data_IF_639626947236
#
_entry.id   IF_639626947236
#
_cell.length_a   1.000
_cell.length_b   1.000
_cell.length_c   1.000
_cell.angle_alpha   90.00
_cell.angle_beta   90.00
_cell.angle_gamma   90.00
#
_symmetry.space_group_name_H-M   'P 1'
#
loop_
_entity.id
_entity.type
_entity.pdbx_description
1 polymer ?
#
# COMPACT_ATOMS: atom_id res chain seq x y z
N UNK A 1 13.44 -1.77 -28.42
CA UNK A 1 13.68 -2.10 -26.60
C UNK A 1 12.29 -1.92 -26.41
N UNK A 2 11.55 -2.83 -26.20
CA UNK A 2 9.67 -2.92 -25.49
C UNK A 2 10.21 -2.13 -24.02
N UNK A 3 9.51 -0.77 -24.14
CA UNK A 3 9.67 -0.32 -22.33
C UNK A 3 8.99 -0.96 -21.41
N UNK A 4 9.72 -1.63 -20.23
CA UNK A 4 9.67 -2.17 -19.24
C UNK A 4 8.55 -1.70 -17.73
N UNK A 5 8.21 -2.26 -17.46
CA UNK A 5 7.24 -1.64 -16.53
C UNK A 5 7.91 -1.84 -15.55
N UNK A 6 8.01 -0.58 -14.67
CA UNK A 6 9.02 -0.47 -13.60
C UNK A 6 7.97 -0.16 -12.35
N UNK A 7 8.19 -1.32 -10.95
CA UNK A 7 8.07 -0.97 -9.96
C UNK A 7 8.20 -0.17 -9.04
N UNK A 8 8.07 0.87 -7.88
CA UNK A 8 8.30 2.00 -7.40
C UNK A 8 7.84 0.93 -6.06
N UNK A 9 8.92 0.97 -5.10
CA UNK A 9 9.01 0.06 -3.69
C UNK A 9 9.27 1.12 -2.46
N UNK A 10 8.40 1.02 -1.51
CA UNK A 10 8.59 1.82 -0.25
C UNK A 10 7.77 0.91 0.95
N UNK A 11 8.61 1.29 2.08
CA UNK A 11 7.74 0.97 3.36
C UNK A 11 7.93 1.93 4.04
N UNK A 12 7.02 1.43 5.62
CA UNK A 12 7.35 2.64 6.89
C UNK A 12 8.65 1.16 7.90
N UNK A 13 8.71 0.45 7.58
CA UNK A 13 9.92 -0.27 8.45
C UNK A 13 10.95 0.24 8.34
N UNK A 14 11.40 0.60 6.77
CA UNK A 14 12.75 1.06 6.43
C UNK A 14 13.23 0.41 5.47
N UNK A 15 14.53 1.00 4.87
CA UNK A 15 14.98 0.04 3.49
C UNK A 15 15.60 -1.17 3.63
N UNK A 16 16.06 -1.35 4.90
CA UNK A 16 16.85 -2.78 5.84
C UNK A 16 15.83 -3.56 5.97
N UNK A 17 14.59 -3.32 6.42
CA UNK A 17 13.67 -3.87 7.29
C UNK A 17 13.23 -5.22 6.30
N UNK A 18 13.37 -6.76 6.91
CA UNK A 18 13.27 -8.42 6.53
C UNK A 18 12.15 -8.21 5.19
N UNK A 19 10.89 -7.94 5.54
CA UNK A 19 10.25 -8.18 4.56
C UNK A 19 10.17 -6.71 3.16
N UNK A 20 10.78 -5.77 3.63
CA UNK A 20 11.19 -5.64 1.83
C UNK A 20 12.05 -5.86 1.65
N UNK A 21 13.63 -6.04 1.96
CA UNK A 21 14.46 -6.97 1.47
C UNK A 21 14.13 -8.05 0.85
N UNK A 22 12.90 -8.96 1.55
CA UNK A 22 12.20 -10.20 0.71
C UNK A 22 11.21 -9.69 -0.68
N UNK A 23 10.55 -9.21 -0.25
CA UNK A 23 9.97 -8.05 -1.19
C UNK A 23 10.87 -7.84 -2.95
N UNK A 24 11.54 -7.16 -2.47
CA UNK A 24 12.63 -6.48 -3.67
C UNK A 24 13.41 -7.67 -4.28
N UNK A 25 13.78 -8.54 -3.23
CA UNK A 25 14.32 -9.68 -4.12
C UNK A 25 13.38 -10.87 -4.51
N UNK A 26 12.31 -10.89 -4.23
CA UNK A 26 11.28 -11.71 -4.68
C UNK A 26 10.77 -11.11 -6.27
N UNK A 27 10.22 -9.51 -6.56
CA UNK A 27 10.09 -9.28 -7.19
C UNK A 27 11.19 -9.07 -8.58
N UNK A 28 12.38 -9.06 -8.35
CA UNK A 28 13.67 -9.33 -9.04
C UNK A 28 14.08 -10.65 -9.54
N UNK A 29 13.47 -11.88 -8.00
CA UNK A 29 13.97 -12.78 -8.70
C UNK A 29 12.62 -13.34 -9.98
N UNK A 30 11.42 -12.74 -10.55
CA UNK A 30 10.57 -12.68 -11.30
C UNK A 30 10.56 -12.36 -12.16
N UNK A 31 12.04 -11.65 -12.43
CA UNK A 31 11.97 -10.36 -13.39
C UNK A 31 11.50 -9.46 -13.57
N UNK A 32 10.86 -8.63 -12.79
CA UNK A 32 10.47 -7.07 -12.65
C UNK A 32 10.95 -6.49 -12.26
N UNK A 33 11.33 -5.43 -13.05
CA UNK A 33 12.14 -4.00 -12.46
C UNK A 33 11.34 -3.15 -11.52
N UNK A 34 12.57 -2.64 -10.70
CA UNK A 34 12.34 -1.97 -9.35
C UNK A 34 13.30 -0.77 -8.95
N UNK A 35 12.25 -0.10 -8.59
CA UNK A 35 13.16 1.11 -7.86
C UNK A 35 12.19 1.09 -6.46
N UNK A 36 13.30 0.73 -5.22
CA UNK A 36 13.49 1.21 -3.91
C UNK A 36 13.52 2.43 -3.81
N UNK A 37 12.75 2.94 -2.87
CA UNK A 37 12.41 4.49 -2.41
C UNK A 37 12.05 4.76 -1.28
N UNK A 38 12.44 4.12 0.28
CA UNK A 38 12.08 4.15 1.25
C UNK A 38 12.97 5.06 2.34
N UNK A 39 12.08 4.72 3.70
CA UNK A 39 13.10 5.52 4.44
C UNK A 39 14.27 5.02 5.13
N UNK A 40 15.76 5.94 5.22
CA UNK A 40 16.73 5.49 6.27
C UNK A 40 15.93 4.30 7.36
N UNK A 41 15.21 4.56 8.18
CA UNK A 41 15.29 4.22 9.70
C UNK A 41 13.64 3.88 9.37
N UNK A 42 13.23 3.26 10.47
CA UNK A 42 11.88 3.45 10.51
C UNK A 42 11.08 3.83 10.96
N UNK A 43 9.88 3.87 10.80
CA UNK A 43 8.79 5.22 11.36
C UNK A 43 7.29 4.62 11.06
N UNK A 44 7.49 3.68 11.83
CA UNK A 44 6.15 3.03 12.25
C UNK A 44 5.04 3.78 12.55
N UNK A 45 3.59 3.52 12.52
CA UNK A 45 2.61 4.33 13.02
C UNK A 45 2.75 5.87 12.61
N UNK A 46 3.44 6.19 11.56
CA UNK A 46 3.34 7.52 11.15
C UNK A 46 2.19 8.42 10.13
N UNK A 47 0.85 7.23 9.66
CA UNK A 47 -0.20 7.73 8.93
C UNK A 47 0.61 8.41 7.31
N UNK A 48 -0.12 9.87 7.92
CA UNK A 48 0.21 10.82 6.52
C UNK A 48 1.06 11.39 6.79
N UNK A 49 2.63 11.62 7.64
CA UNK A 49 3.51 12.35 7.99
C UNK A 49 3.96 12.84 7.19
N UNK A 50 4.16 14.04 6.84
CA UNK A 50 5.25 14.84 5.78
C UNK A 50 6.27 16.00 6.68
N UNK A 51 7.58 15.91 6.24
CA UNK A 51 8.03 16.88 6.53
C UNK A 51 8.14 17.95 6.03
N UNK A 52 7.89 18.95 6.37
CA UNK A 52 7.76 20.49 5.82
C UNK A 52 9.04 21.69 5.84
N UNK A 53 9.45 21.98 5.06
CA UNK A 53 10.42 23.09 5.64
C UNK A 53 11.77 22.34 5.75
N UNK A 54 11.94 21.06 5.84
CA UNK A 54 13.10 20.63 6.46
C UNK A 54 13.99 20.28 5.25
N UNK A 55 15.08 20.21 4.62
CA UNK A 55 16.17 18.96 3.67
C UNK A 55 16.08 17.85 4.22
N UNK A 56 15.55 16.74 3.27
CA UNK A 56 16.18 15.38 3.83
C UNK A 56 17.05 15.09 2.57
N UNK A 57 18.29 14.08 2.79
CA UNK A 57 19.22 13.68 2.34
C UNK A 57 18.61 12.04 1.55
N UNK A 58 18.73 12.09 0.03
CA UNK A 58 18.64 10.95 -0.23
C UNK A 58 20.49 10.08 -0.46
N UNK A 59 19.63 8.69 -0.32
CA UNK A 59 20.97 7.83 -0.13
C UNK A 59 21.07 7.40 -1.18
N UNK A 60 21.90 6.60 -2.16
CA UNK A 60 22.11 5.81 -2.92
C UNK A 60 22.39 4.46 -2.27
N UNK A 61 22.09 3.85 -2.74
CA UNK A 61 21.84 2.22 -1.76
C UNK A 61 22.97 1.08 -2.31
N UNK A 62 23.58 0.96 -3.39
CA UNK A 62 24.09 0.39 -4.28
C UNK A 62 24.24 -0.55 -3.90
N UNK A 63 24.84 -0.59 -2.04
CA UNK A 63 25.76 -1.47 -1.24
C UNK A 63 24.63 -2.74 -1.17
N UNK A 64 23.23 -2.62 -1.06
CA UNK A 64 21.90 -3.31 -1.01
C UNK A 64 21.70 -3.90 -2.36
N UNK A 65 22.64 -3.73 -3.36
CA UNK A 65 22.47 -4.37 -4.73
C UNK A 65 23.05 -5.72 -4.75
N UNK A 66 24.09 -5.29 -4.01
CA UNK A 66 25.05 -6.43 -3.79
C UNK A 66 25.05 -7.40 -2.61
N UNK A 67 24.67 -6.96 -1.77
CA UNK A 67 24.26 -7.81 -0.62
C UNK A 67 23.05 -8.25 -0.45
N UNK A 68 22.00 -8.27 -0.89
CA UNK A 68 21.16 -8.78 -1.45
C UNK A 68 21.00 -10.13 -2.83
N UNK A 69 22.67 -9.65 -3.53
CA UNK A 69 22.44 -10.88 -4.63
C UNK A 69 21.54 -10.39 -6.21
N UNK A 70 20.85 -9.04 -6.11
CA UNK A 70 19.87 -8.57 -7.23
C UNK A 70 20.40 -8.93 -8.41
N UNK A 71 19.68 -9.37 -9.65
CA UNK A 71 20.12 -9.37 -10.93
C UNK A 71 19.40 -8.11 -11.35
N UNK A 72 21.01 -7.46 -11.46
CA UNK A 72 21.16 -6.12 -12.23
C UNK A 72 20.63 -5.93 -13.86
N UNK A 73 20.34 -6.85 -14.37
CA UNK A 73 20.36 -7.40 -15.90
C UNK A 73 18.81 -7.27 -15.92
N UNK A 74 17.76 -7.58 -14.67
CA UNK A 74 16.62 -7.21 -14.66
C UNK A 74 16.49 -5.77 -14.63
N UNK A 75 16.92 -5.19 -13.54
CA UNK A 75 17.00 -3.50 -13.68
C UNK A 75 16.42 -3.59 -12.37
N UNK A 76 17.36 -3.00 -11.59
CA UNK A 76 17.07 -2.73 -10.13
C UNK A 76 18.09 -1.31 -9.95
N UNK A 77 17.20 -0.42 -9.15
CA UNK A 77 17.66 0.80 -8.18
C UNK A 77 17.44 1.46 -6.98
N UNK A 78 17.76 1.25 -6.25
CA UNK A 78 17.93 1.17 -4.59
C UNK A 78 17.90 2.84 -4.23
N UNK A 79 17.52 3.34 -3.28
CA UNK A 79 17.56 4.60 -2.56
C UNK A 79 16.99 4.66 -1.34
N UNK A 80 17.68 5.19 -0.33
CA UNK A 80 17.13 5.90 1.16
C UNK A 80 16.72 7.35 1.35
N UNK A 81 15.80 7.59 1.52
CA UNK A 81 15.50 9.34 2.13
C UNK A 81 15.26 9.28 3.65
N UNK A 82 15.96 10.47 4.12
CA UNK A 82 16.13 10.81 5.57
C UNK A 82 14.86 11.46 5.82
N UNK A 83 13.41 10.59 5.04
CA UNK A 83 12.23 10.96 5.30
C UNK A 83 11.10 10.34 5.62
N UNK A 84 9.91 10.42 5.96
CA UNK A 84 8.72 9.32 6.25
C UNK A 84 8.16 9.04 4.94
N UNK A 85 7.50 7.70 5.03
CA UNK A 85 7.08 6.80 3.80
C UNK A 85 6.14 7.75 2.91
N UNK A 86 5.53 8.91 3.67
CA UNK A 86 4.84 9.52 2.18
C UNK A 86 5.68 10.96 1.63
N UNK A 87 6.91 11.27 2.43
CA UNK A 87 7.89 11.91 2.05
C UNK A 87 8.55 11.50 1.01
N UNK A 88 9.09 9.85 0.81
CA UNK A 88 9.68 9.06 -0.32
C UNK A 88 8.53 8.70 -1.45
N UNK A 89 7.42 8.76 -0.93
CA UNK A 89 6.43 9.39 -2.44
C UNK A 89 6.66 10.12 -2.95
N UNK A 90 6.45 11.54 -2.08
CA UNK A 90 6.38 12.82 -2.83
C UNK A 90 7.94 13.21 -3.48
N UNK A 91 8.51 12.93 -3.12
CA UNK A 91 10.45 13.10 -3.25
C UNK A 91 10.19 12.09 -4.82
N UNK A 92 9.71 10.98 -4.06
CA UNK A 92 10.25 9.99 -5.72
C UNK A 92 9.49 10.67 -7.11
N UNK A 93 7.95 10.96 -6.82
CA UNK A 93 7.09 11.02 -7.62
C UNK A 93 7.02 12.74 -8.49
N UNK A 94 7.72 13.60 -7.72
CA UNK A 94 7.55 14.89 -7.38
C UNK A 94 8.98 15.29 -8.15
N UNK A 95 9.22 14.66 -8.96
CA UNK A 95 10.85 14.67 -9.75
C UNK A 95 12.12 14.71 -8.95
N UNK A 96 12.24 13.82 -7.74
CA UNK A 96 13.27 13.04 -7.48
C UNK A 96 13.60 11.80 -8.60
N UNK A 97 12.65 10.95 -8.74
CA UNK A 97 13.37 9.67 -9.59
C UNK A 97 13.17 10.68 -11.23
N UNK A 98 12.73 11.70 -11.81
CA UNK A 98 13.10 12.34 -12.86
C UNK A 98 14.53 13.11 -12.88
N UNK A 99 15.31 13.18 -11.92
CA UNK A 99 16.58 13.51 -11.44
C UNK A 99 17.54 12.49 -11.19
N UNK A 100 17.23 11.64 -10.55
CA UNK A 100 18.47 10.51 -9.97
C UNK A 100 18.39 9.04 -10.60
N UNK A 101 17.12 8.97 -11.70
CA UNK A 101 16.91 8.08 -12.89
C UNK A 101 16.02 8.56 -14.27
N UNK A 102 16.94 9.32 -15.00
CA UNK A 102 16.01 10.17 -16.01
C UNK A 102 15.69 9.05 -17.12
N UNK A 103 14.45 9.35 -17.44
CA UNK A 103 13.90 8.27 -18.64
C UNK A 103 12.99 6.96 -17.76
N UNK A 104 13.04 6.70 -16.54
CA UNK A 104 12.43 5.84 -16.18
C UNK A 104 11.52 6.16 -15.31
N UNK A 105 10.04 5.51 -15.47
CA UNK A 105 8.76 5.79 -15.08
C UNK A 105 8.36 4.71 -14.49
N UNK A 106 7.43 4.63 -13.38
CA UNK A 106 7.13 3.55 -12.63
C UNK A 106 5.64 3.89 -13.35
N UNK A 107 5.15 2.10 -13.18
CA UNK A 107 3.89 1.85 -13.72
C UNK A 107 2.97 1.62 -12.75
N UNK A 108 3.15 1.28 -10.98
CA UNK A 108 2.91 0.71 -10.45
C UNK A 108 3.78 1.15 -8.80
N UNK A 109 3.43 1.97 -8.03
CA UNK A 109 3.54 1.82 -6.49
C UNK A 109 3.54 0.77 -5.91
N UNK A 110 4.03 0.43 -5.17
CA UNK A 110 4.31 -1.66 -3.70
C UNK A 110 4.53 -0.78 -2.33
N UNK A 111 3.94 -0.85 -1.24
CA UNK A 111 4.23 -0.03 0.16
C UNK A 111 3.93 -1.33 0.60
N UNK A 112 5.32 -2.00 1.49
CA UNK A 112 5.31 -2.99 2.54
C UNK A 112 6.42 -4.30 1.75
N UNK A 113 6.37 -5.24 2.36
CA UNK A 113 5.48 -5.70 3.42
C UNK A 113 5.75 -5.44 4.45
N UNK A 114 4.51 -4.78 5.22
CA UNK A 114 4.38 -4.51 6.26
C UNK A 114 4.65 -5.63 7.87
N UNK A 115 5.37 -5.40 8.69
CA UNK A 115 5.55 -6.61 9.69
C UNK A 115 4.48 -6.04 10.84
N UNK A 116 3.24 -6.48 10.59
CA UNK A 116 2.01 -6.14 11.33
C UNK A 116 0.93 -6.25 10.26
N UNK A 117 -0.40 -6.16 11.21
CA UNK A 117 -1.88 -6.23 9.89
C UNK A 117 -1.82 -4.87 10.09
N UNK A 118 -2.71 -4.58 8.96
CA UNK A 118 -3.28 -3.10 8.11
C UNK A 118 -5.06 -3.49 8.31
N UNK A 119 -5.55 -3.87 8.76
CA UNK A 119 -6.88 -4.31 8.63
C UNK A 119 -8.03 -3.14 9.44
N UNK A 120 -8.84 -3.12 8.83
CA UNK A 120 -9.83 -2.61 9.35
C UNK A 120 -10.00 -0.74 9.99
N UNK A 121 -9.57 -0.24 10.90
CA UNK A 121 -9.51 0.72 11.66
C UNK A 121 -7.79 1.65 11.54
N UNK A 122 -6.86 -0.14 11.49
CA UNK A 122 -5.46 0.25 11.23
C UNK A 122 -5.01 1.07 9.95
N UNK A 123 -5.56 0.92 8.93
CA UNK A 123 -5.98 1.89 7.95
C UNK A 123 -5.45 2.81 8.19
N UNK A 124 -6.00 3.59 9.23
CA UNK A 124 -5.90 5.11 9.61
C UNK A 124 -4.88 5.81 9.81
N UNK A 125 -3.94 4.61 10.71
CA UNK A 125 -2.56 4.92 11.29
C UNK A 125 -1.39 4.35 10.57
N UNK A 126 -1.89 3.22 9.53
CA UNK A 126 -0.67 3.05 8.52
C UNK A 126 0.17 4.18 8.28
N UNK A 127 1.45 3.67 7.85
CA UNK A 127 2.25 4.29 7.41
C UNK A 127 2.54 3.36 5.66
N UNK A 128 2.44 2.45 5.44
CA UNK A 128 2.28 1.81 4.99
C UNK A 128 0.99 1.98 3.72
N UNK A 129 0.10 2.19 4.05
CA UNK A 129 -1.11 2.57 3.78
C UNK A 129 -0.96 3.91 3.65
N UNK A 130 -0.15 4.53 4.10
CA UNK A 130 -0.36 6.48 4.16
C UNK A 130 0.44 6.67 2.89
N UNK A 131 1.70 5.59 2.48
CA UNK A 131 2.29 5.98 1.37
C UNK A 131 2.35 5.87 0.27
N UNK A 132 1.19 4.23 -0.08
CA UNK A 132 0.23 3.73 -1.15
C UNK A 132 -0.65 4.82 -1.43
N UNK A 133 -1.40 5.41 -0.39
CA UNK A 133 -2.58 6.65 -0.68
C UNK A 133 -1.98 7.26 -1.25
N UNK A 134 -0.63 8.21 -0.55
CA UNK A 134 0.15 9.25 -0.92
C UNK A 134 0.57 9.08 -3.02
N UNK A 135 0.84 8.16 -3.32
CA UNK A 135 1.35 7.77 -4.47
C UNK A 135 -0.22 7.90 -5.32
N UNK A 136 -1.27 7.41 -5.00
CA UNK A 136 -2.59 7.71 -5.23
C UNK A 136 -3.12 9.46 -5.51
N UNK A 137 -2.16 10.26 -4.30
CA UNK A 137 -2.77 11.46 -4.38
C UNK A 137 -1.98 12.34 -6.17
N UNK A 138 -0.97 11.36 -6.01
CA UNK A 138 -0.04 11.70 -7.39
C UNK A 138 -0.40 11.18 -8.68
N UNK A 139 -1.75 10.34 -8.75
CA UNK A 139 -2.25 9.66 -9.90
C UNK A 139 -1.69 8.66 -10.32
N UNK A 140 -1.06 7.83 -9.02
CA UNK A 140 -0.41 6.50 -8.91
C UNK A 140 -1.10 5.40 -8.76
N UNK A 141 -1.40 4.34 -9.57
CA UNK A 141 -1.97 3.05 -8.80
C UNK A 141 -0.86 2.43 -7.59
N UNK A 142 -1.51 1.73 -6.94
CA UNK A 142 -1.39 1.83 -5.53
C UNK A 142 -1.06 0.37 -4.76
N UNK A 143 -0.46 -0.50 -4.33
CA UNK A 143 -0.75 -1.86 -3.29
C UNK A 143 0.13 -1.32 -2.33
N UNK A 144 -0.68 -1.43 -1.68
CA UNK A 144 0.00 -1.43 0.21
C UNK A 144 -0.15 -3.11 0.69
N UNK A 145 0.68 -3.44 0.93
CA UNK A 145 1.56 -4.60 1.55
C UNK A 145 1.47 -4.95 3.29
N UNK A 146 1.07 -6.20 3.88
CA UNK A 146 1.11 -6.41 4.99
C UNK A 146 0.92 -8.05 5.61
N UNK A 147 2.15 -8.42 6.50
CA UNK A 147 2.19 -9.48 7.27
C UNK A 147 1.49 -9.35 7.99
N UNK A 148 -0.17 -10.30 8.78
CA UNK A 148 -0.81 -9.89 9.72
C UNK A 148 -0.24 -10.84 10.79
N UNK A 149 1.15 -10.89 11.28
CA UNK A 149 2.04 -11.13 12.21
C UNK A 149 3.03 -10.21 12.69
N UNK A 150 3.57 -9.97 13.82
CA UNK A 150 4.40 -9.23 14.85
C UNK A 150 6.20 -9.86 14.23
N UNK A 151 5.83 -11.18 14.37
CA UNK A 151 6.63 -12.04 14.19
C UNK A 151 7.33 -12.49 12.65
N UNK A 152 8.66 -12.30 12.19
CA UNK A 152 8.92 -12.94 10.79
C UNK A 152 8.95 -13.85 10.28
N UNK A 153 8.54 -15.30 11.40
CA UNK A 153 8.08 -16.63 11.16
C UNK A 153 6.91 -16.31 10.19
N UNK A 154 7.16 -17.31 8.86
CA UNK A 154 6.50 -17.05 7.79
C UNK A 154 6.07 -15.89 7.00
N UNK A 155 7.01 -14.79 6.99
CA UNK A 155 6.62 -13.84 6.37
C UNK A 155 7.16 -14.23 4.97
N UNK A 156 7.85 -15.12 4.51
CA UNK A 156 7.76 -15.26 3.01
C UNK A 156 6.61 -15.55 2.34
N UNK A 157 4.93 -16.05 3.23
CA UNK A 157 3.94 -16.25 2.85
C UNK A 157 3.46 -15.09 2.45
N UNK A 158 3.60 -14.23 3.79
CA UNK A 158 3.37 -12.79 3.25
C UNK A 158 3.68 -12.00 2.03
N UNK A 159 4.99 -12.31 1.43
CA UNK A 159 5.82 -11.99 0.46
C UNK A 159 5.14 -12.54 -0.51
N UNK A 160 4.86 -14.33 -0.67
CA UNK A 160 4.29 -14.55 -1.97
C UNK A 160 2.84 -13.99 -2.43
N UNK A 161 2.21 -13.87 -1.17
CA UNK A 161 0.75 -13.34 -1.95
C UNK A 161 0.59 -12.02 -2.52
N UNK A 162 1.77 -11.29 -1.22
CA UNK A 162 1.97 -10.09 -2.11
C UNK A 162 2.32 -9.66 -3.98
N UNK A 163 3.48 -10.81 -4.10
CA UNK A 163 4.23 -10.63 -5.37
C UNK A 163 2.83 -11.22 -6.54
N UNK A 164 1.83 -12.35 -5.82
CA UNK A 164 1.23 -12.41 -6.90
C UNK A 164 0.19 -11.50 -7.25
N UNK A 165 -0.36 -10.44 -6.13
CA UNK A 165 -0.98 -9.59 -6.49
C UNK A 165 -0.46 -8.89 -7.24
N UNK A 166 1.07 -8.34 -7.22
CA UNK A 166 1.61 -7.59 -7.85
C UNK A 166 1.80 -7.88 -9.52
N UNK A 167 1.72 -9.22 -9.73
CA UNK A 167 1.81 -9.62 -10.82
C UNK A 167 0.79 -9.46 -11.35
N UNK A 168 -0.58 -9.72 -10.50
CA UNK A 168 -1.73 -9.62 -11.50
C UNK A 168 -2.41 -7.89 -11.93
N UNK A 169 -1.76 -7.34 -10.83
CA UNK A 169 -1.64 -5.12 -10.94
C UNK A 169 -0.93 -5.39 -12.30
N UNK A 170 0.18 -6.10 -12.30
CA UNK A 170 1.45 -5.32 -13.47
C UNK A 170 0.23 -5.57 -15.36
N UNK A 171 -0.49 -7.15 -14.97
CA UNK A 171 -1.12 -6.95 -16.71
C UNK A 171 -2.14 -6.46 -16.64
N UNK A 172 -2.68 -5.94 -15.75
CA UNK A 172 -3.66 -4.13 -16.42
C UNK A 172 -3.51 -3.41 -16.46
N UNK A 173 -2.26 -2.78 -16.21
CA UNK A 173 -1.47 -1.57 -15.84
C UNK A 173 -0.86 -1.09 -17.20
N UNK A 174 -0.80 0.08 -17.66
CA UNK A 174 -0.03 0.90 -18.82
C UNK A 174 1.57 0.73 -18.71
N UNK A 175 2.29 0.64 -19.18
CA UNK A 175 3.58 0.82 -19.04
C UNK A 175 4.30 2.16 -18.30
N UNK A 176 3.14 3.41 -18.93
CA UNK A 176 3.76 4.49 -18.00
C UNK A 176 2.09 4.89 -17.81
N UNK A 177 1.70 5.09 -16.41
CA UNK A 177 0.87 6.31 -15.88
C UNK A 177 0.34 7.50 -16.82
N UNK A 178 -1.15 7.27 -17.02
CA UNK A 178 -1.68 8.24 -17.96
C UNK A 178 -1.63 9.92 -16.87
N UNK A 179 -2.07 9.36 -15.81
CA UNK A 179 -2.52 10.43 -14.65
C UNK A 179 -0.92 10.57 -13.61
N UNK A 180 0.09 10.26 -13.96
CA UNK A 180 1.10 11.04 -12.97
C UNK A 180 1.45 12.07 -13.04
N UNK A 181 1.18 12.74 -11.75
CA UNK A 181 1.44 13.99 -11.15
C UNK A 181 0.68 14.45 -11.36
N UNK A 182 -0.77 13.68 -11.85
CA UNK A 182 -2.38 14.83 -12.43
C UNK A 182 -2.39 15.74 -12.83
N UNK A 183 -1.58 15.88 -14.27
CA UNK A 183 -1.73 16.82 -15.34
C UNK A 183 -2.95 17.59 -15.74
N UNK A 184 -3.64 16.81 -15.62
CA UNK A 184 -5.33 17.89 -15.56
C UNK A 184 -6.24 16.87 -14.55
N UNK A 185 -7.33 17.63 -13.96
CA UNK A 185 -8.09 17.18 -13.22
C UNK A 185 -9.52 17.39 -13.78
N UNK A 186 -10.07 16.25 -13.96
CA UNK A 186 -11.34 16.14 -14.41
C UNK A 186 -12.38 15.46 -13.84
N UNK A 187 -12.98 15.94 -13.15
CA UNK A 187 -14.10 15.79 -11.86
C UNK A 187 -14.98 15.30 -12.81
N UNK A 188 -15.37 15.30 -13.98
CA UNK A 188 -16.41 14.61 -14.67
C UNK A 188 -16.10 13.50 -15.45
N UNK A 189 -14.70 13.16 -15.04
CA UNK A 189 -14.46 11.55 -15.70
C UNK A 189 -15.35 10.46 -15.32
N UNK A 190 -14.81 9.57 -16.29
CA UNK A 190 -15.85 8.12 -16.39
C UNK A 190 -16.25 7.88 -15.15
N UNK A 191 -15.01 7.45 -14.33
CA UNK A 191 -14.24 6.60 -12.95
C UNK A 191 -14.56 7.16 -11.92
N UNK A 192 -15.52 9.06 -11.87
CA UNK A 192 -15.22 9.58 -10.75
C UNK A 192 -16.56 10.04 -10.16
N UNK A 193 -16.61 9.98 -8.85
CA UNK A 193 -18.46 10.48 -8.70
C UNK A 193 -18.94 11.71 -8.69
N UNK A 194 -20.12 11.87 -9.40
CA UNK A 194 -20.67 13.12 -9.55
C UNK A 194 -21.50 13.69 -8.12
N UNK A 195 -20.45 14.13 -7.61
CA UNK A 195 -20.73 14.42 -6.00
C UNK A 195 -21.18 15.99 -6.62
N UNK A 196 -22.84 16.89 -6.35
CA UNK A 196 -23.33 16.12 -4.98
C UNK A 196 -24.98 15.08 -5.69
N UNK A 197 -24.83 14.89 -6.75
CA UNK A 197 -26.10 13.91 -7.56
C UNK A 197 -25.43 12.85 -7.35
N UNK A 198 -26.85 12.20 -6.60
CA UNK A 198 -27.06 10.64 -5.99
C UNK A 198 -26.52 9.79 -7.12
N UNK A 199 -25.93 8.84 -6.76
CA UNK A 199 -25.66 7.57 -7.94
C UNK A 199 -26.48 7.22 -7.89
N UNK A 200 -26.47 6.31 -9.19
CA UNK A 200 -27.28 5.57 -9.72
C UNK A 200 -26.69 4.47 -9.83
N UNK A 201 -27.70 3.08 -9.71
CA UNK A 201 -27.50 1.62 -9.95
C UNK A 201 -26.89 1.42 -11.51
N UNK A 202 -25.91 0.99 -11.02
CA UNK A 202 -24.53 0.54 -12.54
C UNK A 202 -24.82 -0.92 -12.93
N UNK A 203 -24.59 -0.85 -14.36
CA UNK A 203 -24.28 -2.50 -14.67
C UNK A 203 -22.88 -3.12 -14.25
N UNK A 204 -23.01 -4.10 -14.28
CA UNK A 204 -21.16 -4.54 -12.96
C UNK A 204 -20.60 -4.39 -13.92
N UNK A 205 -20.59 -4.84 -15.51
CA UNK A 205 -19.63 -4.84 -16.89
C UNK A 205 -19.02 -2.90 -16.73
N UNK A 206 -19.85 -2.47 -16.50
CA UNK A 206 -19.41 -0.91 -16.88
C UNK A 206 -18.70 -0.33 -15.25
N UNK A 207 -19.14 -0.78 -14.18
CA UNK A 207 -18.50 -0.74 -12.47
C UNK A 207 -17.43 -1.67 -12.67
N UNK A 208 -17.10 -2.38 -13.13
CA UNK A 208 -16.03 -3.52 -13.31
C UNK A 208 -14.67 -2.22 -13.80
N UNK A 209 -15.22 -1.85 -15.15
CA UNK A 209 -14.26 -1.24 -16.22
C UNK A 209 -14.35 0.32 -14.89
N UNK A 210 -15.16 1.01 -14.33
CA UNK A 210 -14.79 2.21 -13.22
C UNK A 210 -14.14 2.04 -13.02
N UNK A 211 -13.94 0.72 -11.96
CA UNK A 211 -13.12 0.31 -11.04
C UNK A 211 -11.55 0.53 -11.47
N UNK A 212 -11.40 -0.49 -12.41
CA UNK A 212 -9.81 -0.71 -13.09
C UNK A 212 -9.73 0.69 -13.67
N UNK A 213 -9.91 1.74 -13.66
CA UNK A 213 -9.57 3.09 -14.11
C UNK A 213 -9.36 4.34 -12.92
N UNK A 214 -10.23 3.92 -12.07
CA UNK A 214 -9.99 4.50 -10.57
C UNK A 214 -8.72 3.90 -10.25
N UNK A 215 -8.34 2.68 -10.30
CA UNK A 215 -7.04 2.42 -9.99
C UNK A 215 -5.81 2.43 -10.53
N UNK A 216 -5.96 2.63 -11.91
CA UNK A 216 -5.17 3.17 -12.89
C UNK A 216 -5.03 4.45 -12.97
N UNK A 217 -5.95 5.31 -12.38
CA UNK A 217 -5.52 7.02 -11.81
C UNK A 217 -5.35 7.34 -10.64
N UNK A 218 -5.42 6.12 -9.79
CA UNK A 218 -4.83 6.80 -8.38
C UNK A 218 -5.86 6.52 -7.54
N UNK A 219 -7.30 6.77 -7.74
CA UNK A 219 -8.04 7.48 -7.55
C UNK A 219 -8.96 5.91 -6.19
N UNK A 220 -8.36 5.02 -6.56
CA UNK A 220 -8.37 3.31 -6.13
C UNK A 220 -6.88 2.90 -5.61
N UNK A 221 -6.59 2.39 -4.65
CA UNK A 221 -5.63 1.67 -4.24
C UNK A 221 -6.06 -0.01 -3.91
N UNK A 222 -5.09 -0.91 -3.63
CA UNK A 222 -5.25 -2.30 -2.79
C UNK A 222 -4.37 -2.09 -1.63
N UNK A 223 -5.21 -2.77 -0.64
CA UNK A 223 -4.64 -3.14 0.52
C UNK A 223 -4.81 -4.79 0.66
N UNK A 224 -3.45 -5.20 0.72
CA UNK A 224 -3.31 -6.93 0.97
C UNK A 224 -2.89 -7.13 2.45
N UNK A 225 -3.55 -8.60 3.09
CA UNK A 225 -3.05 -8.33 4.35
C UNK A 225 -2.87 -9.90 3.72
N UNK A 226 -1.87 -10.64 4.50
CA UNK A 226 -1.49 -11.67 4.53
C UNK A 226 -1.39 -12.66 5.95
N UNK A 227 -2.24 -13.78 6.28
CA UNK A 227 -1.94 -14.48 7.60
C UNK A 227 -0.88 -15.29 7.44
N UNK A 228 -0.25 -15.58 8.67
CA UNK A 228 1.25 -16.87 8.80
C UNK A 228 0.84 -17.98 8.63
N UNK A 229 -0.91 -18.19 8.31
CA UNK A 229 -1.41 -19.20 8.52
C UNK A 229 -2.39 -19.39 7.07
N UNK A 230 -1.74 -18.55 5.97
CA UNK A 230 -2.29 -18.42 4.78
C UNK A 230 -2.27 -19.99 4.08
N UNK A 231 -3.75 -20.36 3.63
CA UNK A 231 -3.73 -21.73 2.73
C UNK A 231 -3.59 -21.47 1.41
N UNK A 232 -3.20 -20.24 0.67
CA UNK A 232 -2.53 -20.14 -0.21
C UNK A 232 -4.10 -19.46 -1.42
N UNK A 233 -4.85 -18.98 -0.71
CA UNK A 233 -5.96 -18.72 -1.45
C UNK A 233 -6.37 -17.26 -1.14
N UNK A 234 -7.01 -16.46 -1.85
CA UNK A 234 -7.04 -14.96 -1.90
C UNK A 234 -9.02 -14.69 -1.44
N UNK A 235 -8.97 -13.54 -1.23
CA UNK A 235 -10.49 -13.00 -0.79
C UNK A 235 -10.65 -11.98 -0.91
N UNK A 236 -11.64 -10.61 -2.08
CA UNK A 236 -11.84 -10.15 -1.82
C UNK A 236 -12.85 -9.29 -0.39
N UNK A 237 -12.15 -8.16 0.14
CA UNK A 237 -12.76 -8.05 1.14
C UNK A 237 -13.15 -6.40 1.45
N UNK A 238 -14.26 -6.10 2.06
CA UNK A 238 -13.98 -4.91 2.65
C UNK A 238 -13.26 -4.76 4.14
N UNK A 239 -13.18 -3.10 4.58
CA UNK A 239 -12.65 -3.00 5.96
C UNK A 239 -13.77 -3.64 6.91
N UNK A 240 -12.97 -4.71 7.99
CA UNK A 240 -13.78 -5.34 9.00
C UNK A 240 -13.70 -4.30 10.52
N UNK A 241 -13.96 -5.38 11.02
CA UNK A 241 -14.53 -4.77 13.09
C UNK A 241 -13.34 -4.94 13.67
N UNK A 242 -12.23 -4.16 14.12
CA UNK A 242 -11.30 -4.38 14.66
C UNK A 242 -11.02 -3.14 16.05
N UNK A 243 -11.32 -3.42 17.49
CA UNK A 243 -11.35 -2.12 17.89
C UNK A 243 -10.04 -2.44 19.59
N UNK A 244 -9.30 -2.13 19.47
CA UNK A 244 -8.49 -1.85 20.53
C UNK A 244 -8.76 -1.48 21.54
N UNK A 245 -9.23 -2.26 22.42
CA UNK A 245 -9.35 -1.53 24.21
C UNK A 245 -8.37 -1.43 25.15
N UNK A 246 -7.99 -0.96 26.21
CA UNK A 246 -7.30 -0.38 27.55
C UNK A 246 -5.63 0.01 26.54
N UNK A 247 -6.08 0.65 25.90
CA UNK A 247 -4.55 0.99 25.03
C UNK A 247 -3.68 1.70 25.33
N UNK A 248 -3.73 2.17 27.08
CA UNK A 248 -2.85 2.99 27.92
C UNK A 248 -2.23 2.18 28.96
N UNK A 249 -0.95 2.19 28.97
CA UNK A 249 -0.50 1.14 30.45
C UNK A 249 0.45 2.27 30.82
N UNK A 250 -0.03 2.19 32.55
CA UNK A 250 1.11 3.09 32.89
C UNK A 250 1.98 2.62 34.27
N UNK A 251 2.97 3.35 33.35
CA UNK A 251 4.41 3.07 34.35
C UNK A 251 4.49 3.75 35.46
N UNK A 252 5.66 2.95 36.40
CA UNK A 252 6.28 3.76 37.75
C UNK A 252 6.76 5.05 37.37
N UNK A 253 7.04 5.78 38.64
CA UNK A 253 7.55 7.25 38.39
C UNK A 253 8.76 6.98 38.22
N UNK A 254 9.76 7.74 38.15
CA UNK A 254 11.33 7.66 38.05
C UNK A 254 11.76 7.81 39.01
N UNK A 255 12.95 7.42 39.74
CA UNK A 255 13.29 7.32 40.42
C UNK A 255 13.95 8.79 41.48
N UNK A 256 14.21 9.96 40.13
CA UNK A 256 14.70 11.15 40.46
C UNK A 256 13.80 12.15 40.33
N UNK A 257 12.50 11.95 40.40
CA UNK A 257 11.40 12.50 40.79
C UNK A 257 11.19 13.60 39.71
N UNK A 258 11.84 14.06 38.61
CA UNK A 258 11.80 14.63 37.32
C UNK A 258 10.39 14.07 36.22
N UNK A 259 10.21 13.48 36.28
CA UNK A 259 8.77 12.55 35.50
C UNK A 259 7.68 12.28 36.11
N UNK A 260 6.85 13.10 36.34
CA UNK A 260 4.98 13.42 36.91
C UNK A 260 4.50 11.60 36.58
N UNK A 261 4.69 11.53 35.16
CA UNK A 261 3.73 10.26 34.66
C UNK A 261 4.56 9.62 33.67
N UNK A 262 4.75 8.28 33.54
CA UNK A 262 4.98 7.92 32.11
C UNK A 262 3.62 6.78 31.17
N UNK A 263 3.25 7.13 29.95
CA UNK A 263 2.18 6.29 29.62
C UNK A 263 2.98 5.05 28.57
N UNK A 264 2.80 4.35 28.33
CA UNK A 264 2.54 3.43 27.21
C UNK A 264 1.70 3.46 26.11
N UNK A 265 1.51 2.98 24.74
CA UNK A 265 0.52 3.08 23.86
C UNK A 265 0.67 1.76 23.26
N UNK A 266 -0.65 0.57 23.46
CA UNK A 266 -0.56 -0.47 22.92
C UNK A 266 -2.32 -0.76 23.05
N UNK A 267 -2.23 -2.45 23.37
CA UNK A 267 -3.41 -2.73 23.58
C UNK A 267 -2.96 -3.53 24.18
N UNK A 268 -4.39 -4.26 25.59
CA UNK A 268 -4.11 -4.89 26.03
C UNK A 268 -5.35 -6.11 25.62
N UNK A 269 -6.57 -5.81 24.70
CA UNK A 269 -6.98 -6.82 24.19
C UNK A 269 -7.68 -6.07 22.79
N UNK A 270 -7.84 -7.18 22.03
CA UNK A 270 -8.51 -6.49 20.25
C UNK A 270 -9.88 -7.43 20.37
N UNK A 271 -10.85 -6.59 20.16
CA UNK A 271 -12.35 -6.88 19.75
C UNK A 271 -12.30 -6.87 18.07
N UNK A 272 -13.02 -7.81 17.85
CA UNK A 272 -13.68 -8.09 16.74
C UNK A 272 -15.23 -8.78 16.76
N UNK A 273 -15.96 -8.09 15.50
CA UNK A 273 -16.87 -8.06 15.27
C UNK A 273 -17.15 -8.91 13.50
N UNK A 274 -18.45 -9.84 13.79
CA UNK A 274 -18.52 -10.92 12.60
C UNK A 274 -18.67 -9.42 11.41
N UNK A 275 -18.13 -9.99 10.10
CA UNK A 275 -18.72 -8.44 8.90
C UNK A 275 -18.28 -9.34 7.75
N UNK A 276 -19.65 -9.48 6.78
CA UNK A 276 -19.80 -9.91 6.16
C UNK A 276 -18.54 -9.63 4.93
N UNK A 277 -17.62 -10.41 3.87
CA UNK A 277 -16.74 -10.40 3.60
C UNK A 277 -15.38 -9.43 4.09
N UNK A 278 -15.35 -8.95 5.58
CA UNK A 278 -14.86 -8.57 6.17
C UNK A 278 -13.22 -9.02 6.23
N UNK A 279 -12.40 -8.03 6.22
CA UNK A 279 -10.67 -8.49 5.75
C UNK A 279 -10.26 -9.25 7.55
N UNK A 280 -10.88 -8.86 8.53
CA UNK A 280 -10.50 -9.44 9.72
C UNK A 280 -10.79 -11.37 9.73
N UNK A 281 -12.28 -11.40 8.96
CA UNK A 281 -12.59 -12.46 8.95
C UNK A 281 -12.08 -13.30 8.16
N UNK A 282 -11.95 -12.81 7.16
CA UNK A 282 -10.89 -13.54 5.80
C UNK A 282 -9.33 -14.07 6.91
N UNK A 283 -8.81 -13.30 7.61
CA UNK A 283 -7.55 -13.91 7.73
C UNK A 283 -8.19 -14.42 8.95
N UNK A 284 -8.87 -14.50 9.34
CA UNK A 284 -9.51 -16.01 10.72
C UNK A 284 -9.53 -17.16 10.04
N UNK A 285 -10.00 -17.28 8.58
CA UNK A 285 -10.46 -18.11 8.31
C UNK A 285 -9.22 -18.53 6.89
N UNK A 286 -7.83 -18.02 7.22
CA UNK A 286 -6.89 -18.16 6.68
C UNK A 286 -6.66 -17.38 5.33
N UNK A 287 -7.03 -16.73 4.42
CA UNK A 287 -7.21 -16.10 3.54
C UNK A 287 -6.27 -15.09 3.37
N UNK A 288 -6.17 -14.39 2.20
CA UNK A 288 -4.97 -13.74 1.85
C UNK A 288 -6.41 -12.58 1.67
N UNK A 289 -6.50 -11.21 2.02
CA UNK A 289 -7.44 -10.33 2.21
C UNK A 289 -7.16 -9.58 1.03
N UNK A 290 -8.15 -8.75 0.62
CA UNK A 290 -7.87 -7.94 -1.03
C UNK A 290 -8.83 -7.24 -0.86
N UNK A 291 -8.86 -5.67 0.08
CA UNK A 291 -9.31 -4.84 0.15
C UNK A 291 -9.34 -3.19 -1.08
N UNK A 292 -10.11 -3.37 -1.70
CA UNK A 292 -10.34 -2.09 -2.53
C UNK A 292 -10.49 -1.07 -1.54
N UNK A 293 -9.39 0.32 -1.39
CA UNK A 293 -9.82 1.08 -0.29
C UNK A 293 -9.33 2.98 -1.47
N UNK A 294 -10.29 3.90 -0.89
CA UNK A 294 -10.78 5.03 -1.73
C UNK A 294 -9.66 5.79 -1.18
N UNK A 295 -8.73 6.14 -2.21
CA UNK A 295 -7.71 7.79 -1.69
C UNK A 295 -8.01 8.90 -1.29
N UNK A 296 -9.42 9.28 -2.40
CA UNK A 296 -10.09 10.11 -1.73
C UNK A 296 -10.97 10.35 -0.48
N UNK A 297 -10.92 11.61 0.28
CA UNK A 297 -11.76 11.38 1.19
C UNK A 297 -13.58 11.38 0.27
N UNK A 298 -14.61 11.23 1.49
CA UNK A 298 -16.04 11.52 1.16
C UNK A 298 -15.70 13.04 0.91
N UNK A 299 -16.95 13.37 -0.23
CA UNK A 299 -17.43 14.97 -0.88
C UNK A 299 -16.32 15.47 -1.72
N UNK A 300 -15.11 14.91 -1.65
CA UNK A 300 -13.81 15.51 -2.64
C UNK A 300 -14.35 14.97 -3.98
N UNK A 301 -14.12 16.00 -5.29
CA UNK A 301 -14.42 15.48 -6.69
C UNK A 301 -14.14 14.46 -7.27
N UNK A 302 -13.51 13.81 -6.87
CA UNK A 302 -12.24 12.47 -7.02
C UNK A 302 -13.10 11.29 -6.20
N UNK A 303 -13.60 11.38 -5.47
CA UNK A 303 -14.42 10.20 -4.32
C UNK A 303 -15.44 9.21 -5.34
N UNK A 304 -15.04 7.89 -5.19
CA UNK A 304 -15.97 7.27 -5.82
C UNK A 304 -16.73 6.80 -4.35
N UNK A 305 -17.68 6.64 -4.70
CA UNK A 305 -19.66 6.69 -3.97
C UNK A 305 -19.74 5.21 -3.84
N UNK A 306 -20.32 5.15 -2.73
CA UNK A 306 -20.76 3.72 -2.41
C UNK A 306 -21.69 2.49 -3.32
N UNK A 307 -22.15 3.40 -4.26
CA UNK A 307 -22.80 1.96 -5.17
C UNK A 307 -21.54 1.43 -6.09
N UNK A 308 -21.06 2.13 -6.34
CA UNK A 308 -19.62 1.78 -7.47
C UNK A 308 -18.80 0.92 -6.01
N UNK A 309 -18.40 1.23 -5.39
CA UNK A 309 -17.38 0.32 -4.05
C UNK A 309 -18.32 -0.56 -3.77
N UNK A 310 -19.46 -1.07 -3.92
CA UNK A 310 -20.46 -2.31 -3.75
C UNK A 310 -19.81 -3.27 -4.52
N UNK A 311 -19.44 -2.80 -5.43
CA UNK A 311 -19.47 -3.96 -6.88
C UNK A 311 -17.28 -3.86 -6.73
N UNK A 312 -16.88 -3.67 -6.04
CA UNK A 312 -15.47 -4.18 -5.99
C UNK A 312 -15.22 -4.81 -4.69
N UNK A 313 -16.39 -5.69 -4.08
CA UNK A 313 -16.54 -7.07 -3.08
C UNK A 313 -16.79 -7.87 -4.44
N UNK A 314 -17.19 -8.34 -5.52
CA UNK A 314 -17.40 -8.97 -6.68
C UNK A 314 -16.00 -9.93 -6.79
N UNK A 315 -15.86 -10.75 -6.52
CA UNK A 315 -15.04 -11.71 -6.68
C UNK A 315 -14.40 -12.96 -7.60
N UNK A 316 -13.86 -13.26 -8.28
CA UNK A 316 -13.32 -13.93 -9.43
C UNK A 316 -13.17 -15.60 -8.29
N UNK A 317 -13.35 -16.39 -8.99
CA UNK A 317 -12.90 -17.87 -8.72
C UNK A 317 -11.89 -17.94 -7.91
N UNK A 318 -10.96 -17.34 -8.86
CA UNK A 318 -9.64 -17.00 -8.07
C UNK A 318 -9.30 -16.16 -6.58
N UNK A 319 -10.52 -15.74 -6.22
CA UNK A 319 -10.55 -14.82 -4.96
C UNK A 319 -10.29 -13.16 -5.24
N UNK A 320 -9.46 -13.09 -6.65
CA UNK A 320 -9.78 -11.49 -6.68
C UNK A 320 -10.27 -10.65 -6.93
N UNK A 321 -10.24 -9.76 -6.67
CA UNK A 321 -11.33 -8.86 -6.98
C UNK A 321 -11.68 -8.86 -8.40
N UNK A 322 -12.93 -8.81 -9.16
CA UNK A 322 -13.42 -9.35 -10.25
C UNK A 322 -13.13 -8.23 -11.13
N UNK A 323 -12.92 -6.42 -11.05
CA UNK A 323 -12.32 -5.58 -11.45
C UNK A 323 -11.01 -5.75 -11.94
N UNK A 324 -9.93 -6.31 -11.19
CA UNK A 324 -8.70 -6.54 -11.47
C UNK A 324 -8.43 -8.21 -12.29
N UNK A 325 -9.19 -8.08 -13.56
CA UNK A 325 -8.86 -8.65 -14.33
C UNK A 325 -8.40 -8.21 -15.73
N UNK A 326 -7.76 -9.00 -16.28
CA UNK A 326 -7.38 -7.87 -17.78
C UNK A 326 -8.31 -9.18 -18.97
#
# INVERSE_FOLDING_TARGET
MMSKKWVLLTNDDGIEAPGFEMLVKSLNKRGIAIIAFAPSTNKSACSMQINLGKPMDLHNREDLVATWKLDKSVGCHLFSLDGTPCDTMIVALDGGLKNVLPGIVPSLVVSGVNLGPNLSQDSCHSGTIGAAREAGLYGMPAIACSFTSFELEGMERGVEGSVQLVERALEVLPIVPENLCRPHIDADAFHVSKWPKNSQPRETKDAMKMLLHAFQNGELMININVPPTWNSKFQTTRLGMRWYRDAVQFGAEDLDGTVEARFTIGAAYIDTEPVSKGDCDSIADHFASISSLVNWPQTHPLALDDELLSHALKQGTDGFPLWLRG
#
